data_IF_599817175226
#
_entry.id   IF_599817175226
#
_cell.length_a   1.000
_cell.length_b   1.000
_cell.length_c   1.000
_cell.angle_alpha   90.00
_cell.angle_beta   90.00
_cell.angle_gamma   90.00
#
_symmetry.space_group_name_H-M   'P 1'
#
loop_
_entity.id
_entity.type
_entity.pdbx_description
1 polymer ?
#
# COMPACT_ATOMS: atom_id res chain seq x y z
N UNK A 1 6.97 9.68 34.99
CA UNK A 1 6.82 11.29 34.89
C UNK A 1 6.01 11.43 36.06
N UNK A 2 6.18 12.41 36.48
CA UNK A 2 5.86 12.92 38.32
C UNK A 2 5.07 14.44 37.91
N UNK A 3 3.37 14.21 38.39
CA UNK A 3 2.64 15.23 37.66
C UNK A 3 2.49 16.25 39.24
N UNK A 4 3.08 15.81 40.07
CA UNK A 4 2.55 16.52 41.34
C UNK A 4 3.16 18.06 41.29
N UNK A 5 4.17 18.29 40.43
CA UNK A 5 4.61 19.64 40.25
C UNK A 5 3.73 20.00 39.52
N UNK A 6 2.76 19.82 38.58
CA UNK A 6 1.90 20.23 38.02
C UNK A 6 1.27 21.31 39.15
N UNK A 7 0.86 22.56 38.37
CA UNK A 7 -0.35 23.89 38.56
C UNK A 7 -1.70 23.77 37.68
N UNK A 8 -2.59 23.74 38.22
CA UNK A 8 -3.89 24.26 36.97
C UNK A 8 -3.46 25.71 36.44
N UNK A 9 -4.19 25.88 35.34
CA UNK A 9 -4.15 26.88 34.53
C UNK A 9 -2.85 27.68 34.55
N UNK A 10 -1.68 27.37 34.97
CA UNK A 10 -0.05 27.67 35.13
C UNK A 10 0.35 27.53 33.47
N UNK A 11 0.88 29.01 33.01
CA UNK A 11 1.92 28.56 31.52
C UNK A 11 2.88 28.19 31.97
N UNK A 12 3.24 26.98 31.37
CA UNK A 12 4.73 26.54 30.91
C UNK A 12 5.38 26.94 29.44
N UNK A 13 6.38 27.77 29.64
CA UNK A 13 7.01 28.58 28.52
C UNK A 13 7.05 28.37 27.06
N UNK A 14 7.92 26.06 27.45
CA UNK A 14 7.86 25.74 26.20
C UNK A 14 7.74 23.70 26.74
N UNK A 15 8.14 22.85 25.78
CA UNK A 15 8.26 21.91 26.23
C UNK A 15 9.34 21.05 26.67
N UNK A 16 10.37 21.69 27.08
CA UNK A 16 11.39 21.61 27.84
C UNK A 16 11.20 21.99 29.16
N UNK A 17 10.90 22.94 29.35
CA UNK A 17 10.42 23.34 30.90
C UNK A 17 8.89 22.38 31.46
N UNK A 18 8.16 21.91 30.45
CA UNK A 18 7.22 21.18 30.95
C UNK A 18 7.59 19.66 30.95
N UNK A 19 8.51 19.49 30.48
CA UNK A 19 9.46 18.12 30.33
C UNK A 19 10.25 17.87 32.21
N UNK A 20 10.89 19.18 32.44
CA UNK A 20 11.69 19.42 33.78
C UNK A 20 10.99 19.21 34.78
N UNK A 21 9.75 19.90 34.83
CA UNK A 21 8.79 19.78 36.09
C UNK A 21 8.17 18.17 35.60
N UNK A 22 8.09 17.75 34.97
CA UNK A 22 7.49 16.16 34.90
C UNK A 22 8.76 14.98 34.98
N UNK A 23 9.68 15.57 35.29
CA UNK A 23 10.98 14.87 35.55
C UNK A 23 11.09 13.87 33.90
N UNK A 24 10.60 14.19 32.94
CA UNK A 24 10.78 13.45 31.74
C UNK A 24 11.68 13.78 31.34
N UNK A 25 12.47 12.69 30.73
CA UNK A 25 13.55 13.06 29.12
C UNK A 25 13.14 14.02 27.66
N UNK A 26 13.29 15.25 27.71
CA UNK A 26 13.54 15.51 26.28
C UNK A 26 13.47 14.94 25.15
N UNK A 27 12.58 14.63 24.16
CA UNK A 27 12.79 13.71 22.69
C UNK A 27 12.33 14.52 22.06
N UNK A 28 12.51 13.60 20.73
CA UNK A 28 12.58 14.86 19.50
C UNK A 28 11.84 13.84 18.48
N UNK A 29 11.39 14.12 17.28
CA UNK A 29 10.80 13.30 16.58
C UNK A 29 9.39 12.58 16.56
N UNK A 30 9.31 11.54 16.31
CA UNK A 30 8.17 10.69 16.75
C UNK A 30 8.05 10.16 18.43
N UNK A 31 9.21 10.06 19.18
CA UNK A 31 9.60 9.73 20.40
C UNK A 31 8.78 11.43 21.22
N UNK A 32 9.12 12.37 20.85
CA UNK A 32 8.39 13.65 21.04
C UNK A 32 6.49 13.29 21.33
N UNK A 33 6.01 13.14 19.94
CA UNK A 33 4.39 12.57 19.95
C UNK A 33 4.20 12.07 21.02
N UNK A 34 4.91 10.52 20.94
CA UNK A 34 4.78 9.39 21.57
C UNK A 34 4.33 10.19 23.17
N UNK A 35 5.08 11.14 23.55
CA UNK A 35 5.42 11.76 25.06
C UNK A 35 3.85 12.64 25.04
N UNK A 36 3.88 13.26 24.41
CA UNK A 36 2.57 13.84 24.54
C UNK A 36 1.12 13.16 24.41
N UNK A 37 1.09 12.33 23.45
CA UNK A 37 -0.07 10.65 24.06
C UNK A 37 0.23 10.59 25.19
N UNK A 38 0.99 10.54 25.77
CA UNK A 38 1.34 9.53 26.68
C UNK A 38 0.38 10.63 28.49
N UNK A 39 1.79 12.25 27.74
CA UNK A 39 1.01 13.56 29.05
C UNK A 39 -1.12 13.43 28.93
N UNK A 40 -1.18 13.26 27.65
CA UNK A 40 -3.01 13.40 27.84
C UNK A 40 -3.62 12.12 28.23
N UNK A 41 -3.31 11.09 28.89
CA UNK A 41 -3.68 10.08 29.92
C UNK A 41 -3.36 11.22 31.18
N UNK A 42 -2.50 11.64 31.55
CA UNK A 42 -2.29 12.17 33.19
C UNK A 42 -2.92 13.67 33.25
N UNK A 43 -3.05 14.68 32.14
CA UNK A 43 -3.64 15.96 31.87
C UNK A 43 -4.66 16.39 31.06
N UNK A 44 -5.01 17.37 30.65
CA UNK A 44 -5.12 18.15 29.35
C UNK A 44 -4.77 19.57 29.15
N UNK A 45 -4.22 19.98 28.54
CA UNK A 45 -4.15 21.09 27.63
C UNK A 45 -4.08 21.73 26.51
N UNK A 46 -4.27 23.08 26.62
CA UNK A 46 -4.18 23.61 25.25
C UNK A 46 -3.12 24.69 24.83
N UNK A 47 -2.35 25.08 23.88
CA UNK A 47 -1.30 26.00 23.74
C UNK A 47 -1.50 27.14 23.59
N UNK A 48 -0.76 27.90 23.86
CA UNK A 48 -0.38 29.15 23.84
C UNK A 48 0.61 29.48 23.06
N UNK A 49 0.53 29.31 21.89
CA UNK A 49 2.03 29.55 21.08
C UNK A 49 2.54 28.67 21.43
N UNK A 50 3.95 28.69 22.12
CA UNK A 50 4.97 27.62 22.19
C UNK A 50 5.03 26.84 23.56
N UNK A 51 4.29 27.51 24.47
CA UNK A 51 3.77 27.59 25.70
C UNK A 51 2.56 26.29 26.22
N UNK A 52 2.35 25.67 27.02
CA UNK A 52 1.59 24.83 27.38
C UNK A 52 0.60 25.12 28.88
N UNK A 53 -0.90 25.20 29.11
CA UNK A 53 -1.50 25.80 30.41
C UNK A 53 -2.35 24.28 30.02
N UNK A 54 -2.12 23.92 31.59
CA UNK A 54 -2.63 22.62 31.75
C UNK A 54 -3.99 22.99 32.90
N UNK A 55 -5.04 22.83 31.75
CA UNK A 55 -6.40 22.54 32.08
C UNK A 55 -7.05 21.48 33.08
N UNK A 56 -6.55 20.39 33.33
CA UNK A 56 -7.21 19.53 33.77
C UNK A 56 -5.88 18.72 34.53
N UNK A 57 -5.81 17.99 35.98
CA UNK A 57 -5.35 17.01 36.31
C UNK A 57 -5.82 15.48 36.67
N UNK A 58 -5.51 14.63 36.16
CA UNK A 58 -6.37 13.48 36.33
C UNK A 58 -5.88 13.35 37.48
N UNK A 59 -6.40 12.57 38.39
CA UNK A 59 -6.49 11.77 39.82
C UNK A 59 -5.75 10.48 39.39
N UNK A 60 -6.16 9.79 38.66
CA UNK A 60 -6.32 8.42 37.86
C UNK A 60 -6.02 8.57 36.55
N UNK A 61 -4.97 8.32 36.27
CA UNK A 61 -4.30 8.36 34.86
C UNK A 61 -5.33 7.58 33.62
N UNK A 62 -6.13 8.07 32.40
CA UNK A 62 -6.81 7.16 31.83
C UNK A 62 -5.55 6.26 31.24
N UNK A 63 -6.52 4.49 30.56
CA UNK A 63 -5.72 3.56 30.29
C UNK A 63 -4.93 3.80 29.29
N UNK A 64 -3.71 2.93 29.69
CA UNK A 64 -3.04 2.88 28.17
C UNK A 64 -3.13 1.76 27.67
N UNK A 65 -4.13 2.45 25.86
CA UNK A 65 -4.53 1.84 25.11
C UNK A 65 -3.46 1.53 24.27
N UNK A 66 -2.63 -0.25 24.85
CA UNK A 66 -1.65 -0.48 23.32
C UNK A 66 -2.15 -1.12 22.73
N UNK A 67 -2.72 -1.19 21.80
CA UNK A 67 -3.40 -1.86 20.55
C UNK A 67 -1.98 -2.97 19.86
N UNK A 68 -0.90 -2.52 20.27
CA UNK A 68 0.32 -3.29 19.85
C UNK A 68 0.41 -4.49 20.53
N UNK A 69 0.00 -5.90 19.71
CA UNK A 69 -0.29 -7.24 19.80
C UNK A 69 -1.98 -7.56 20.47
N UNK A 70 -2.59 -6.83 20.18
CA UNK A 70 -4.09 -7.21 20.83
C UNK A 70 -4.82 -7.35 19.32
N UNK A 71 -4.44 -8.35 18.60
CA UNK A 71 -5.20 -8.69 17.64
C UNK A 71 -4.45 -10.67 17.63
N UNK A 72 -4.52 -11.18 18.16
CA UNK A 72 -4.55 -13.04 17.85
C UNK A 72 -3.34 -13.28 17.24
N UNK A 73 -1.94 -13.07 17.52
CA UNK A 73 -0.74 -13.88 17.50
C UNK A 73 -0.27 -13.29 15.55
N UNK A 74 -0.84 -12.62 15.11
CA UNK A 74 -0.75 -12.39 13.78
C UNK A 74 -0.16 -10.90 13.69
N UNK A 75 0.98 -11.04 13.06
CA UNK A 75 1.71 -9.54 13.18
C UNK A 75 0.88 -9.02 11.54
N UNK A 76 0.23 -7.79 11.94
CA UNK A 76 -0.45 -7.59 10.25
C UNK A 76 -1.79 -7.16 10.08
N UNK A 77 -2.35 -6.38 9.94
CA UNK A 77 -3.91 -6.47 10.05
C UNK A 77 -4.51 -7.25 9.06
N UNK A 78 -3.64 -8.05 8.02
CA UNK A 78 -4.14 -9.02 7.08
C UNK A 78 -3.93 -10.30 6.94
N UNK A 79 -3.37 -10.20 8.50
CA UNK A 79 -2.23 -12.00 8.47
C UNK A 79 -3.13 -12.95 8.75
N UNK A 80 -4.01 -13.20 9.58
CA UNK A 80 -4.97 -14.38 9.92
C UNK A 80 -6.11 -14.35 8.61
N UNK A 81 -6.52 -13.98 7.69
CA UNK A 81 -6.83 -14.32 6.50
C UNK A 81 -6.12 -14.57 5.15
N UNK A 82 -5.29 -13.71 5.16
CA UNK A 82 -4.20 -14.24 4.01
C UNK A 82 -3.95 -15.22 3.80
N UNK A 83 -2.73 -15.66 5.20
CA UNK A 83 -1.91 -16.37 5.89
C UNK A 83 -2.98 -17.92 4.93
N UNK A 84 -4.23 -18.18 5.98
CA UNK A 84 -5.20 -18.71 4.88
C UNK A 84 -5.75 -19.27 3.98
N UNK A 85 -6.29 -18.04 3.07
CA UNK A 85 -6.39 -18.01 2.17
C UNK A 85 -5.48 -18.41 0.97
N UNK A 86 -4.27 -18.20 1.03
CA UNK A 86 -3.11 -18.01 0.32
C UNK A 86 -2.56 -19.72 0.51
N UNK A 87 -2.35 -20.35 1.65
CA UNK A 87 -2.38 -21.82 2.25
C UNK A 87 -3.34 -22.57 1.26
N UNK A 88 -4.65 -22.12 1.60
CA UNK A 88 -6.37 -23.12 0.80
C UNK A 88 -5.99 -23.19 -0.42
N UNK A 89 -5.19 -21.83 -1.37
CA UNK A 89 -4.90 -21.64 -2.90
C UNK A 89 -3.75 -22.76 -3.40
N UNK A 90 -3.21 -22.64 -2.45
CA UNK A 90 -2.03 -23.85 -3.08
C UNK A 90 -2.21 -24.88 -2.68
N UNK A 91 -3.13 -25.15 -1.60
CA UNK A 91 -3.80 -26.78 -1.33
C UNK A 91 -4.77 -27.23 -2.47
N UNK A 92 -5.55 -26.41 -3.03
CA UNK A 92 -6.36 -26.77 -4.15
C UNK A 92 -5.36 -27.14 -5.62
N UNK A 93 -3.84 -26.34 -5.88
CA UNK A 93 -3.50 -26.59 -6.91
C UNK A 93 -3.10 -28.16 -6.91
N UNK A 94 -3.00 -28.74 -7.99
CA UNK A 94 -2.20 -29.61 -8.23
C UNK A 94 -0.75 -30.30 -8.19
N UNK A 95 -0.65 -28.68 -8.31
CA UNK A 95 0.91 -29.00 -8.76
C UNK A 95 1.90 -28.07 -7.56
N UNK A 96 2.93 -28.50 -7.40
CA UNK A 96 3.81 -28.28 -6.28
C UNK A 96 4.03 -26.97 -6.51
N UNK A 97 4.80 -26.20 -7.26
CA UNK A 97 4.96 -25.01 -7.71
C UNK A 97 3.98 -24.10 -8.35
N UNK A 98 4.01 -22.87 -7.84
CA UNK A 98 3.27 -21.56 -8.20
C UNK A 98 3.79 -20.39 -8.81
N UNK A 99 3.87 -20.46 -10.03
CA UNK A 99 4.50 -18.63 -10.68
C UNK A 99 3.20 -17.96 -10.34
N UNK A 100 3.42 -16.74 -9.82
CA UNK A 100 2.45 -16.06 -9.72
C UNK A 100 2.79 -14.45 -9.81
N UNK A 101 2.14 -13.15 -10.19
CA UNK A 101 2.48 -11.95 -9.88
C UNK A 101 2.03 -11.83 -8.11
N UNK A 102 2.44 -10.18 -8.05
CA UNK A 102 1.64 -10.08 -6.77
C UNK A 102 0.09 -9.65 -6.80
N UNK A 103 -0.10 -8.80 -8.19
CA UNK A 103 -1.49 -8.77 -8.30
C UNK A 103 -2.44 -9.91 -8.83
N UNK A 104 -1.69 -10.60 -9.21
CA UNK A 104 -2.02 -12.45 -9.09
C UNK A 104 -3.20 -13.09 -8.29
N UNK A 105 -1.57 -13.13 -7.02
CA UNK A 105 -1.97 -13.39 -5.63
C UNK A 105 -3.08 -12.39 -5.04
N UNK A 106 -3.02 -11.06 -5.45
CA UNK A 106 -4.18 -10.16 -4.74
C UNK A 106 -5.54 -10.20 -5.12
N UNK A 107 -5.83 -10.66 -6.81
CA UNK A 107 -6.89 -11.35 -7.23
C UNK A 107 -7.42 -12.57 -6.95
N UNK A 108 -6.32 -14.05 -6.53
CA UNK A 108 -6.37 -15.08 -5.79
C UNK A 108 -7.60 -15.02 -4.47
N UNK A 109 -6.84 -14.00 -3.86
CA UNK A 109 -7.35 -13.83 -2.32
C UNK A 109 -8.23 -12.62 -2.10
N UNK A 110 -9.11 -12.57 -3.36
CA UNK A 110 -10.35 -11.28 -3.29
C UNK A 110 -10.03 -9.67 -2.72
N UNK A 111 -8.85 -9.35 -2.50
CA UNK A 111 -7.92 -7.99 -2.38
C UNK A 111 -8.33 -7.25 -3.20
N UNK A 112 -8.39 -7.80 -4.58
CA UNK A 112 -9.07 -7.07 -5.65
C UNK A 112 -9.87 -7.86 -6.27
N UNK A 113 -10.92 -7.41 -7.36
CA UNK A 113 -11.24 -8.05 -8.49
C UNK A 113 -10.89 -8.34 -9.55
N UNK A 114 -11.68 -8.87 -10.70
CA UNK A 114 -11.03 -9.23 -11.81
C UNK A 114 -10.93 -8.13 -12.94
N UNK A 115 -11.65 -7.01 -12.55
CA UNK A 115 -11.56 -5.74 -12.73
C UNK A 115 -9.92 -4.84 -13.19
N UNK A 116 -9.31 -5.34 -11.86
CA UNK A 116 -7.98 -4.33 -11.19
C UNK A 116 -7.12 -4.92 -12.59
N UNK A 117 -6.78 -6.03 -13.00
CA UNK A 117 -5.99 -6.12 -13.92
C UNK A 117 -6.38 -5.38 -15.30
N UNK A 118 -7.50 -5.65 -15.32
CA UNK A 118 -8.10 -4.92 -17.39
C UNK A 118 -8.29 -3.15 -17.19
N UNK A 119 -8.62 -2.86 -15.99
CA UNK A 119 -8.79 -1.76 -15.61
C UNK A 119 -7.38 -1.29 -15.60
N UNK A 120 -5.86 -1.83 -14.74
CA UNK A 120 -4.35 -1.55 -15.10
C UNK A 120 -4.15 -1.73 -16.27
N UNK A 121 -4.60 -2.43 -17.18
CA UNK A 121 -4.01 -3.04 -18.32
C UNK A 121 -4.38 -1.98 -19.40
N UNK A 122 -5.47 -1.25 -19.35
CA UNK A 122 -6.24 0.04 -19.91
C UNK A 122 -6.42 1.21 -19.21
N UNK A 123 -5.19 1.61 -19.09
CA UNK A 123 -5.68 2.84 -18.00
C UNK A 123 -6.21 4.28 -18.75
N UNK A 124 -6.31 4.48 -20.52
CA UNK A 124 -6.48 5.26 -20.96
C UNK A 124 -7.52 5.10 -21.20
N UNK A 125 -8.20 3.84 -21.78
CA UNK A 125 -10.06 3.34 -21.75
C UNK A 125 -10.95 3.44 -20.44
N UNK A 126 -9.86 2.91 -19.60
CA UNK A 126 -10.34 3.00 -18.12
C UNK A 126 -10.65 4.89 -17.36
N UNK A 127 -9.54 5.65 -17.65
CA UNK A 127 -9.67 6.84 -17.53
C UNK A 127 -10.96 7.22 -18.37
N UNK A 128 -11.18 7.62 -19.74
CA UNK A 128 -12.03 7.89 -20.09
C UNK A 128 -13.61 7.25 -19.68
N UNK A 129 -13.75 6.02 -19.46
CA UNK A 129 -14.72 5.46 -18.77
C UNK A 129 -15.54 6.17 -16.97
N UNK A 130 -14.24 6.40 -16.05
CA UNK A 130 -14.30 7.12 -14.99
C UNK A 130 -14.49 8.65 -15.15
N UNK A 131 -14.00 9.37 -15.85
CA UNK A 131 -14.26 10.67 -16.66
C UNK A 131 -15.92 11.01 -17.00
N UNK A 132 -16.20 10.05 -17.74
CA UNK A 132 -17.45 10.22 -18.28
C UNK A 132 -18.68 10.07 -17.43
N UNK A 133 -18.45 8.70 -16.62
CA UNK A 133 -19.51 8.58 -15.83
C UNK A 133 -19.37 8.81 -14.06
N UNK A 134 -18.52 9.14 -13.65
CA UNK A 134 -17.87 9.33 -12.28
C UNK A 134 -17.62 10.60 -11.94
N UNK A 135 -17.50 11.91 -12.89
CA UNK A 135 -16.95 12.94 -13.22
C UNK A 135 -15.20 12.60 -12.45
N UNK A 136 -14.91 11.56 -12.46
CA UNK A 136 -13.60 11.58 -11.83
C UNK A 136 -12.25 12.08 -12.37
N UNK A 137 -11.09 11.72 -12.04
CA UNK A 137 -9.72 12.14 -12.71
C UNK A 137 -8.34 11.81 -12.93
N UNK A 138 -7.35 11.71 -13.40
CA UNK A 138 -6.31 10.70 -13.71
C UNK A 138 -5.85 10.63 -12.37
N UNK A 139 -5.78 12.01 -11.65
CA UNK A 139 -4.88 11.63 -10.27
C UNK A 139 -5.61 10.96 -9.51
N UNK A 140 -6.38 10.83 -9.10
CA UNK A 140 -7.40 9.71 -8.13
C UNK A 140 -7.07 8.41 -8.78
N UNK A 141 -7.89 8.12 -10.00
CA UNK A 141 -7.58 7.27 -10.55
C UNK A 141 -6.10 6.14 -10.10
N UNK A 142 -4.78 7.38 -10.21
CA UNK A 142 -3.37 7.08 -10.02
C UNK A 142 -2.98 6.63 -8.54
N UNK A 143 -3.77 7.92 -7.71
CA UNK A 143 -3.70 7.04 -6.43
C UNK A 143 -4.33 5.82 -5.68
N UNK A 144 -5.50 5.88 -6.34
CA UNK A 144 -5.99 3.85 -5.81
C UNK A 144 -4.94 3.28 -6.44
N UNK A 145 -5.09 3.19 -7.60
CA UNK A 145 -3.80 1.73 -8.27
C UNK A 145 -2.43 2.09 -7.29
N UNK A 146 -2.15 3.38 -6.89
CA UNK A 146 -0.31 3.30 -6.51
C UNK A 146 -0.75 2.43 -4.96
N UNK A 147 -1.90 3.44 -4.31
CA UNK A 147 -2.39 2.12 -2.76
C UNK A 147 -2.60 0.98 -2.87
N UNK A 148 -3.59 0.56 -3.74
CA UNK A 148 -3.83 -1.10 -3.97
C UNK A 148 -2.27 -1.79 -3.97
N UNK A 149 -1.71 -1.41 -5.28
CA UNK A 149 -0.59 -2.13 -5.40
C UNK A 149 0.54 -1.82 -4.29
N UNK A 150 0.66 -0.80 -3.75
CA UNK A 150 1.59 -0.94 -2.76
C UNK A 150 1.42 -1.64 -1.92
N UNK A 151 0.12 -1.83 -0.89
CA UNK A 151 -0.26 -2.48 0.29
C UNK A 151 -0.74 -3.83 0.08
N UNK A 152 -1.31 -3.93 -0.96
CA UNK A 152 -1.52 -5.27 -1.12
C UNK A 152 0.07 -6.20 -1.56
N UNK A 153 1.03 -5.75 -2.47
CA UNK A 153 2.19 -6.86 -2.17
C UNK A 153 2.97 -6.60 -0.98
N UNK A 154 3.23 -5.21 0.14
CA UNK A 154 3.68 -5.32 1.29
C UNK A 154 2.50 -6.72 2.07
N UNK A 155 1.56 -6.80 1.90
CA UNK A 155 0.17 -7.32 3.11
C UNK A 155 0.50 -9.12 2.46
N UNK A 156 0.64 -9.24 1.08
CA UNK A 156 1.39 -10.19 0.28
C UNK A 156 2.73 -10.87 0.97
N UNK A 157 3.67 -10.03 0.34
CA UNK A 157 5.10 -10.25 0.99
C UNK A 157 4.87 -10.72 2.59
N UNK A 158 4.56 -10.50 3.54
CA UNK A 158 4.13 -10.49 5.15
C UNK A 158 3.72 -11.84 5.46
N UNK A 159 2.91 -12.21 4.22
CA UNK A 159 1.79 -13.26 4.82
C UNK A 159 2.93 -14.61 4.01
N UNK A 160 3.68 -14.04 2.75
CA UNK A 160 4.87 -15.25 2.25
C UNK A 160 5.57 -15.53 3.29
N UNK A 161 6.58 -14.39 3.77
CA UNK A 161 7.30 -14.60 4.99
C UNK A 161 6.64 -15.19 5.86
N UNK A 162 5.42 -15.34 6.61
CA UNK A 162 5.01 -15.63 7.81
C UNK A 162 4.72 -17.63 7.68
N UNK A 163 4.24 -17.66 5.99
CA UNK A 163 3.98 -19.45 5.68
C UNK A 163 5.07 -19.94 5.69
N UNK A 164 6.29 -19.20 5.30
CA UNK A 164 7.78 -19.69 4.77
C UNK A 164 8.34 -20.12 6.12
N UNK A 165 8.57 -18.86 7.10
CA UNK A 165 8.78 -19.60 8.81
C UNK A 165 8.23 -20.56 9.32
N UNK A 166 6.61 -20.51 9.15
CA UNK A 166 6.27 -21.74 9.35
C UNK A 166 6.15 -22.95 9.16
N UNK A 167 7.05 -22.82 7.70
CA UNK A 167 7.47 -23.93 7.31
C UNK A 167 6.25 -24.80 6.30
N UNK A 168 5.73 -24.09 5.80
CA UNK A 168 4.50 -24.21 4.98
C UNK A 168 4.69 -24.30 3.39
N UNK A 169 5.19 -23.49 2.53
CA UNK A 169 5.76 -23.36 2.00
C UNK A 169 7.09 -22.95 1.74
N UNK A 170 8.11 -22.65 0.70
CA UNK A 170 9.01 -21.91 0.62
C UNK A 170 8.38 -20.93 -0.52
N UNK A 171 9.03 -19.79 -1.17
CA UNK A 171 9.21 -18.83 -2.09
C UNK A 171 10.33 -17.50 -2.36
N UNK A 172 10.75 -17.95 -3.60
CA UNK A 172 11.33 -16.49 -4.07
C UNK A 172 10.81 -15.63 -5.08
N UNK A 173 11.35 -14.19 -4.78
CA UNK A 173 10.91 -13.67 -6.08
C UNK A 173 11.79 -13.00 -6.65
N UNK A 174 11.27 -13.82 -7.94
CA UNK A 174 12.39 -13.67 -9.19
C UNK A 174 11.69 -13.32 -10.07
N UNK A 175 12.53 -13.46 -11.51
CA UNK A 175 12.45 -13.15 -12.89
C UNK A 175 11.28 -14.82 -13.40
N UNK A 176 10.22 -14.83 -13.78
CA UNK A 176 9.47 -15.92 -14.27
C UNK A 176 9.62 -15.40 -16.00
N UNK A 177 10.04 -16.48 -16.65
CA UNK A 177 9.95 -17.13 -18.37
C UNK A 177 8.56 -17.54 -18.80
N UNK A 178 7.78 -17.25 -19.43
CA UNK A 178 6.24 -17.33 -19.97
C UNK A 178 6.89 -18.44 -21.46
N UNK A 179 6.29 -19.60 -21.87
CA UNK A 179 6.56 -19.66 -23.41
C UNK A 179 5.12 -19.68 -23.89
N UNK A 180 4.93 -20.00 -25.05
CA UNK A 180 3.88 -19.71 -25.90
C UNK A 180 2.85 -20.83 -25.96
N UNK A 181 3.18 -21.61 -24.99
CA UNK A 181 2.09 -22.92 -24.26
C UNK A 181 1.83 -22.87 -22.80
N UNK A 182 1.78 -21.34 -22.61
CA UNK A 182 1.55 -20.90 -21.30
C UNK A 182 2.19 -21.81 -19.90
N UNK A 183 3.32 -22.61 -20.13
CA UNK A 183 3.90 -22.87 -19.25
C UNK A 183 4.36 -21.40 -19.10
N UNK A 184 5.12 -22.06 -17.47
CA UNK A 184 6.08 -20.99 -16.50
C UNK A 184 7.26 -21.40 -15.90
N UNK A 185 8.47 -20.77 -15.78
CA UNK A 185 9.51 -21.40 -15.68
C UNK A 185 10.20 -19.89 -14.53
N UNK A 186 11.15 -19.92 -13.43
CA UNK A 186 12.43 -19.61 -12.66
C UNK A 186 13.14 -18.84 -13.95
N UNK A 187 13.99 -17.71 -14.27
CA UNK A 187 15.04 -17.81 -14.96
C UNK A 187 16.11 -18.53 -14.13
N UNK A 188 16.95 -19.04 -15.02
CA UNK A 188 18.41 -19.07 -14.39
C UNK A 188 19.00 -17.68 -14.03
N UNK A 189 20.15 -18.07 -13.17
CA UNK A 189 20.81 -16.90 -12.58
C UNK A 189 21.39 -16.16 -14.23
N UNK A 190 22.07 -16.58 -15.06
CA UNK A 190 22.58 -16.28 -16.55
C UNK A 190 21.13 -15.23 -16.91
N UNK A 191 20.22 -16.12 -17.72
CA UNK A 191 19.27 -15.01 -17.65
C UNK A 191 18.74 -14.41 -16.74
N UNK A 192 18.51 -14.10 -15.35
CA UNK A 192 18.10 -13.08 -14.26
C UNK A 192 19.20 -11.80 -14.74
N UNK A 193 20.78 -12.26 -15.09
CA UNK A 193 21.53 -11.59 -15.12
C UNK A 193 21.25 -10.80 -16.34
N UNK A 194 20.89 -11.03 -17.53
CA UNK A 194 20.63 -10.52 -18.83
C UNK A 194 19.77 -9.49 -17.99
N UNK A 195 18.61 -9.76 -17.56
CA UNK A 195 17.31 -8.63 -17.46
C UNK A 195 18.20 -7.76 -16.30
N UNK A 196 18.54 -8.06 -15.81
CA UNK A 196 19.00 -7.03 -14.30
C UNK A 196 19.86 -5.89 -15.02
N UNK A 197 21.06 -6.52 -16.09
CA UNK A 197 22.03 -5.60 -16.75
C UNK A 197 21.36 -4.61 -18.12
N UNK A 198 20.38 -5.30 -18.28
CA UNK A 198 19.81 -4.53 -19.70
C UNK A 198 18.78 -3.82 -18.82
N UNK A 199 17.91 -3.83 -17.41
CA UNK A 199 17.18 -2.99 -16.80
C UNK A 199 18.62 -1.63 -16.86
N UNK A 200 19.06 -1.86 -15.79
CA UNK A 200 19.89 -0.70 -15.36
C UNK A 200 20.66 -0.09 -16.84
N UNK A 201 21.23 -0.23 -17.61
CA UNK A 201 22.20 -0.12 -18.89
C UNK A 201 20.71 1.13 -19.66
N UNK A 202 19.29 0.61 -19.85
CA UNK A 202 18.11 1.56 -19.92
C UNK A 202 18.09 2.26 -19.03
N UNK A 203 17.90 2.49 -17.68
CA UNK A 203 17.36 3.33 -16.56
C UNK A 203 18.41 4.48 -16.56
N UNK A 204 19.79 4.42 -16.94
CA UNK A 204 21.15 4.78 -17.18
C UNK A 204 20.76 6.08 -18.60
N UNK A 205 20.78 5.14 -19.49
CA UNK A 205 20.49 6.14 -20.80
C UNK A 205 18.89 6.64 -20.61
N UNK A 206 18.02 6.67 -20.01
CA UNK A 206 17.20 7.19 -20.19
C UNK A 206 17.13 8.26 -19.04
N UNK A 207 18.27 8.29 -18.64
CA UNK A 207 18.02 9.60 -17.09
C UNK A 207 16.93 9.48 -15.94
N UNK A 208 16.12 8.17 -15.88
CA UNK A 208 15.44 8.71 -15.14
C UNK A 208 15.47 7.22 -14.04
N UNK A 209 15.02 7.70 -12.77
CA UNK A 209 14.76 7.16 -11.54
C UNK A 209 13.28 6.26 -11.36
N UNK A 210 13.63 5.03 -11.03
CA UNK A 210 12.59 4.27 -10.46
C UNK A 210 11.71 4.60 -9.77
N UNK A 211 11.42 6.11 -9.27
CA UNK A 211 10.52 7.08 -8.72
C UNK A 211 9.28 7.19 -10.30
N UNK A 212 10.16 7.78 -10.87
CA UNK A 212 9.55 8.86 -12.07
C UNK A 212 9.19 7.24 -12.93
N UNK A 213 9.71 6.51 -13.15
CA UNK A 213 9.34 5.13 -14.23
C UNK A 213 8.09 5.11 -13.34
N UNK A 214 7.59 4.64 -12.00
CA UNK A 214 6.62 4.24 -11.95
C UNK A 214 5.40 4.97 -11.65
N UNK A 215 5.49 6.23 -11.33
CA UNK A 215 4.79 7.54 -11.47
C UNK A 215 4.02 7.96 -13.03
N UNK A 216 4.98 7.14 -14.17
CA UNK A 216 4.76 7.83 -15.25
C UNK A 216 4.32 6.87 -15.93
N UNK A 217 2.92 6.82 -16.51
CA UNK A 217 2.63 5.21 -17.32
C UNK A 217 3.24 5.23 -18.66
N UNK A 218 3.35 5.89 -19.38
CA UNK A 218 3.81 6.28 -20.71
C UNK A 218 5.83 5.89 -20.84
N UNK A 219 6.37 6.40 -19.77
CA UNK A 219 7.59 6.44 -19.37
C UNK A 219 8.27 5.09 -18.75
N UNK A 220 6.86 4.31 -18.22
CA UNK A 220 7.16 2.55 -18.22
C UNK A 220 7.10 2.02 -19.45
N UNK A 221 6.18 2.15 -19.86
CA UNK A 221 5.84 1.31 -21.36
C UNK A 221 6.99 1.75 -22.52
N UNK A 222 7.54 2.73 -22.56
CA UNK A 222 8.76 3.24 -23.07
C UNK A 222 9.82 2.29 -22.79
N UNK A 223 10.22 2.21 -21.23
CA UNK A 223 11.58 1.89 -20.29
C UNK A 223 11.10 0.21 -21.07
N UNK A 224 10.31 -0.31 -20.41
CA UNK A 224 10.04 -2.01 -20.56
C UNK A 224 9.85 -2.00 -22.22
N UNK A 225 9.47 -1.59 -23.36
CA UNK A 225 10.07 -1.93 -24.76
C UNK A 225 11.60 -1.77 -24.93
N UNK A 226 11.63 -1.01 -24.45
CA UNK A 226 13.22 -0.49 -24.94
C UNK A 226 14.77 -1.95 -24.09
N UNK A 227 13.78 -2.30 -22.74
CA UNK A 227 14.07 -3.69 -22.38
C UNK A 227 14.29 -4.54 -22.78
N UNK A 228 12.76 -5.28 -23.33
CA UNK A 228 12.45 -5.70 -24.02
C UNK A 228 13.62 -6.16 -25.45
N UNK A 229 13.78 -4.78 -26.39
CA UNK A 229 14.42 -4.81 -27.21
C UNK A 229 15.69 -5.42 -27.04
N UNK A 230 16.14 -5.74 -26.02
CA UNK A 230 17.62 -6.06 -25.86
C UNK A 230 17.20 -7.66 -25.13
N UNK A 231 16.69 -7.86 -24.35
CA UNK A 231 16.13 -9.41 -23.67
C UNK A 231 15.77 -10.00 -24.56
N UNK A 232 14.72 -10.02 -25.09
CA UNK A 232 14.33 -11.04 -25.79
C UNK A 232 14.61 -11.40 -27.00
N UNK A 233 15.57 -11.10 -27.82
CA UNK A 233 16.44 -11.04 -28.51
C UNK A 233 17.04 -12.70 -28.29
N UNK A 234 17.98 -11.65 -27.19
CA UNK A 234 19.07 -13.14 -26.57
C UNK A 234 18.52 -14.37 -25.83
N UNK A 235 17.60 -14.17 -25.27
CA UNK A 235 16.44 -15.14 -24.72
C UNK A 235 15.87 -15.87 -25.64
N UNK A 236 15.67 -15.70 -27.02
CA UNK A 236 14.83 -16.39 -27.77
C UNK A 236 15.83 -17.06 -28.51
N UNK A 237 17.12 -16.36 -29.05
CA UNK A 237 18.48 -16.94 -29.41
C UNK A 237 18.32 -18.60 -29.05
N UNK A 238 18.31 -18.52 -27.96
CA UNK A 238 18.42 -19.99 -27.00
C UNK A 238 17.32 -21.12 -26.76
N UNK A 239 16.14 -20.42 -26.83
CA UNK A 239 15.20 -21.00 -26.60
C UNK A 239 14.23 -20.21 -27.17
N UNK A 240 13.50 -20.13 -28.72
CA UNK A 240 12.70 -19.54 -29.86
C UNK A 240 11.20 -19.43 -28.89
N UNK A 241 10.56 -20.64 -28.23
CA UNK A 241 9.36 -21.06 -27.26
C UNK A 241 9.35 -19.43 -26.53
N UNK A 242 10.54 -19.25 -26.07
CA UNK A 242 9.95 -18.07 -25.06
C UNK A 242 9.37 -17.23 -25.50
N UNK A 243 7.70 -16.84 -24.76
CA UNK A 243 7.19 -15.43 -25.42
C UNK A 243 7.29 -14.21 -24.37
N UNK A 244 8.14 -14.57 -23.46
CA UNK A 244 8.46 -13.26 -22.39
C UNK A 244 8.67 -13.98 -21.02
N UNK A 245 8.87 -12.94 -20.52
CA UNK A 245 9.09 -12.91 -19.03
C UNK A 245 8.49 -11.68 -17.89
N UNK A 246 8.30 -11.82 -16.69
CA UNK A 246 8.10 -11.13 -15.48
C UNK A 246 8.36 -10.99 -14.26
N UNK A 247 8.78 -10.41 -13.67
CA UNK A 247 8.87 -10.69 -11.82
C UNK A 247 7.62 -10.76 -11.04
N UNK A 248 7.53 -12.04 -10.20
CA UNK A 248 7.22 -12.53 -9.23
C UNK A 248 7.07 -13.39 -8.77
N UNK A 249 6.21 -14.28 -8.07
CA UNK A 249 6.89 -15.21 -7.06
C UNK A 249 6.53 -16.66 -7.62
N UNK A 250 8.24 -17.36 -6.98
CA UNK A 250 8.03 -18.83 -7.01
C UNK A 250 7.54 -19.22 -5.78
N UNK A 251 6.72 -20.11 -5.80
CA UNK A 251 6.05 -20.58 -4.10
C UNK A 251 6.17 -22.45 -4.56
N UNK A 252 6.75 -22.72 -3.95
CA UNK A 252 6.67 -24.45 -3.73
C UNK A 252 5.94 -24.77 -2.28
N UNK A 253 5.07 -25.59 -2.66
CA UNK A 253 4.25 -26.61 -1.42
C UNK A 253 4.97 -27.12 -0.82
N UNK A 254 5.01 -26.75 0.41
CA UNK A 254 6.07 -27.87 1.37
C UNK A 254 4.68 -28.56 2.17
N UNK A 255 4.29 -27.70 3.29
CA UNK A 255 3.42 -28.34 4.34
C UNK A 255 2.16 -27.37 3.95
N UNK A 256 0.97 -27.27 3.27
CA UNK A 256 0.14 -26.79 3.26
C UNK A 256 -1.35 -27.60 3.65
N UNK A 257 -2.27 -27.24 4.20
CA UNK A 257 -3.50 -28.11 4.41
C UNK A 257 -5.03 -27.23 3.91
N UNK A 258 -5.98 -27.78 3.58
CA UNK A 258 -7.16 -27.82 3.26
C UNK A 258 -7.57 -26.44 4.79
N UNK A 259 -8.15 -25.15 4.12
CA UNK A 259 -8.38 -24.32 4.83
C UNK A 259 -9.94 -24.40 4.94
N UNK A 260 -11.03 -23.88 6.21
CA UNK A 260 -12.52 -23.54 6.41
C UNK A 260 -12.44 -21.99 6.00
N UNK A 261 -14.03 -21.92 6.12
CA UNK A 261 -14.30 -20.53 6.29
C UNK A 261 -13.79 -19.53 5.23
N UNK A 262 -13.62 -20.28 3.86
CA UNK A 262 -12.58 -19.58 2.99
C UNK A 262 -13.45 -18.13 2.40
N UNK A 263 -14.82 -18.29 2.40
CA UNK A 263 -15.86 -17.11 1.73
C UNK A 263 -15.63 -15.85 2.64
N UNK A 264 -16.25 -16.31 4.14
CA UNK A 264 -15.94 -15.40 5.23
C UNK A 264 -14.40 -14.82 5.28
N UNK A 265 -13.61 -15.54 5.17
CA UNK A 265 -11.95 -14.81 5.00
C UNK A 265 -12.17 -13.97 3.73
N UNK A 266 -12.28 -14.56 2.71
CA UNK A 266 -12.22 -13.66 1.78
C UNK A 266 -13.54 -11.95 1.83
N UNK A 267 -14.41 -11.69 2.40
CA UNK A 267 -15.39 -11.13 2.32
C UNK A 267 -14.74 -9.94 3.66
N UNK A 268 -14.21 -10.67 4.63
CA UNK A 268 -13.53 -9.62 5.63
C UNK A 268 -12.30 -9.43 5.27
N UNK A 269 -11.26 -9.85 4.53
CA UNK A 269 -10.40 -9.39 4.03
C UNK A 269 -10.44 -8.55 3.13
N UNK A 270 -11.12 -8.37 2.09
CA UNK A 270 -11.77 -7.63 1.07
C UNK A 270 -12.05 -6.22 1.56
N UNK A 271 -13.47 -6.03 2.67
CA UNK A 271 -13.90 -4.97 3.16
C UNK A 271 -12.53 -4.16 4.04
N UNK A 272 -11.78 -4.75 4.73
CA UNK A 272 -10.68 -4.57 5.81
C UNK A 272 -9.48 -3.64 4.64
N UNK A 273 -9.19 -4.37 3.45
CA UNK A 273 -8.36 -3.82 2.75
C UNK A 273 -9.02 -2.60 1.64
N UNK A 274 -10.41 -2.87 1.25
CA UNK A 274 -10.62 -1.83 0.78
C UNK A 274 -10.88 -0.38 1.56
N UNK A 275 -11.51 -0.44 2.75
CA UNK A 275 -11.63 0.65 3.97
C UNK A 275 -10.08 0.98 4.10
N UNK A 276 -8.55 0.13 3.97
CA UNK A 276 -7.90 0.97 4.88
C UNK A 276 -7.31 1.72 3.69
N UNK A 277 -7.43 1.34 2.37
CA UNK A 277 -7.22 1.89 0.79
C UNK A 277 -7.68 3.31 0.76
N UNK A 278 -9.41 3.61 1.12
CA UNK A 278 -9.41 4.90 1.28
C UNK A 278 -9.52 5.45 2.02
N UNK A 279 -9.02 4.74 3.52
CA UNK A 279 -8.63 5.55 4.63
C UNK A 279 -7.37 6.66 4.49
N UNK A 280 -6.31 5.42 4.03
CA UNK A 280 -5.23 6.13 3.63
C UNK A 280 -4.92 7.59 2.44
N UNK A 281 -5.85 7.17 1.56
CA UNK A 281 -6.28 8.40 0.31
C UNK A 281 -7.02 9.56 1.26
N UNK A 282 -8.20 9.44 2.04
CA UNK A 282 -8.91 10.67 2.67
C UNK A 282 -7.65 10.87 3.47
N UNK A 283 -6.15 10.43 4.27
CA UNK A 283 -5.64 11.01 4.91
C UNK A 283 -4.43 11.68 4.37
N UNK A 284 -4.23 11.54 3.11
CA UNK A 284 -3.38 12.35 2.52
C UNK A 284 -4.19 13.61 2.04
N UNK A 285 -5.27 13.50 1.33
CA UNK A 285 -6.20 14.60 1.46
C UNK A 285 -6.34 15.55 2.59
N UNK A 286 -6.50 14.85 3.81
CA UNK A 286 -6.77 16.03 4.99
C UNK A 286 -5.31 16.34 5.31
N UNK A 287 -4.18 15.78 5.18
CA UNK A 287 -2.69 16.84 5.25
C UNK A 287 -2.91 17.87 4.35
N UNK A 288 -3.31 17.97 2.82
CA UNK A 288 -3.14 18.77 2.01
C UNK A 288 -4.23 19.86 2.55
N UNK A 289 -5.34 19.37 3.12
CA UNK A 289 -6.23 20.30 3.41
C UNK A 289 -5.98 20.95 4.45
N UNK A 290 -4.82 20.67 5.42
CA UNK A 290 -4.42 21.06 6.32
C UNK A 290 -3.34 22.17 6.60
N UNK A 291 -2.79 21.91 5.37
CA UNK A 291 -1.49 22.50 4.50
C UNK A 291 -1.88 23.51 4.18
N UNK A 292 -2.98 23.70 3.85
CA UNK A 292 -3.11 25.18 2.33
C UNK A 292 -4.73 25.91 3.70
N UNK A 293 -5.16 25.29 4.07
CA UNK A 293 -6.85 25.41 4.07
C UNK A 293 -6.79 25.86 5.96
N UNK A 294 -6.29 25.76 6.43
CA UNK A 294 -6.18 25.59 8.09
C UNK A 294 -6.62 27.28 8.56
N UNK A 295 -6.13 28.34 7.93
CA UNK A 295 -6.33 29.26 8.29
C UNK A 295 -6.27 30.69 7.40
N UNK A 296 -7.04 30.25 6.11
CA UNK A 296 -7.25 31.35 5.23
C UNK A 296 -8.76 31.25 5.34
N UNK A 297 -9.66 32.31 5.86
CA UNK A 297 -10.56 33.03 6.28
C UNK A 297 -11.04 34.08 5.16
N UNK A 298 -9.74 34.54 4.32
CA UNK A 298 -9.66 35.75 3.06
C UNK A 298 -8.94 35.74 1.97
N UNK A 299 -9.10 35.30 1.05
CA UNK A 299 -8.04 35.45 -0.19
C UNK A 299 -8.09 34.14 -1.28
N UNK A 300 -7.67 34.14 -2.47
CA UNK A 300 -7.32 32.94 -3.16
C UNK A 300 -6.49 32.30 -2.50
N UNK A 301 -6.77 30.25 -2.73
CA UNK A 301 -5.48 29.51 -1.96
C UNK A 301 -4.48 29.41 -3.00
N UNK A 302 -3.29 29.63 -3.37
CA UNK A 302 -2.11 29.07 -3.72
C UNK A 302 -1.49 27.83 -3.47
N UNK A 303 -1.81 27.06 -4.27
CA UNK A 303 -1.19 25.74 -4.20
C UNK A 303 0.16 25.35 -5.01
N UNK A 304 1.12 25.27 -3.79
CA UNK A 304 2.38 24.64 -4.62
C UNK A 304 2.26 23.76 -5.77
N UNK A 305 1.71 22.99 -6.23
CA UNK A 305 1.17 21.86 -6.59
C UNK A 305 -0.13 21.64 -7.46
N UNK A 306 -0.12 21.62 -8.54
CA UNK A 306 -1.50 21.66 -9.05
C UNK A 306 -2.11 19.78 -8.79
N UNK A 307 -1.32 18.97 -8.44
CA UNK A 307 -1.85 17.73 -7.60
C UNK A 307 -2.91 18.06 -6.04
N UNK A 308 -2.14 18.98 -5.67
CA UNK A 308 -2.74 19.67 -4.03
C UNK A 308 -4.03 20.13 -4.12
N UNK A 309 -4.25 21.08 -5.69
CA UNK A 309 -5.63 21.48 -5.43
C UNK A 309 -6.55 20.58 -6.36
N UNK A 310 -5.94 19.46 -7.18
CA UNK A 310 -6.90 18.41 -7.47
C UNK A 310 -7.59 17.51 -5.88
N UNK A 311 -6.56 17.32 -5.34
CA UNK A 311 -6.60 16.23 -4.33
C UNK A 311 -7.97 16.98 -3.41
N UNK A 312 -7.87 18.64 -3.31
CA UNK A 312 -9.14 19.39 -2.03
C UNK A 312 -10.68 19.47 -3.66
N UNK A 313 -10.01 18.65 -4.84
CA UNK A 313 -11.38 19.13 -5.33
C UNK A 313 -13.03 17.86 -5.00
N UNK A 314 -14.08 18.08 -5.71
CA UNK A 314 -14.85 17.15 -5.28
C UNK A 314 -15.05 16.12 -6.15
N UNK A 315 -14.36 16.64 -7.64
CA UNK A 315 -14.17 15.30 -8.37
C UNK A 315 -13.11 14.26 -8.06
N UNK A 316 -12.00 14.37 -7.32
CA UNK A 316 -10.85 13.83 -6.80
C UNK A 316 -11.38 12.74 -5.41
N UNK A 317 -12.16 13.24 -4.71
CA UNK A 317 -13.39 13.08 -4.06
C UNK A 317 -13.78 11.61 -4.65
N UNK A 318 -14.56 12.17 -5.16
CA UNK A 318 -16.28 11.34 -5.40
C UNK A 318 -15.67 10.36 -6.61
N UNK A 319 -14.49 10.18 -7.01
CA UNK A 319 -13.56 8.96 -8.28
C UNK A 319 -13.52 8.31 -7.50
N UNK A 320 -12.21 8.79 -6.32
CA UNK A 320 -12.05 7.45 -5.03
C UNK A 320 -12.91 6.19 -4.64
N UNK A 321 -14.01 7.00 -4.06
CA UNK A 321 -15.09 5.54 -4.09
C UNK A 321 -15.43 5.09 -4.58
N UNK A 322 -15.86 5.52 -6.35
CA UNK A 322 -16.39 5.29 -7.59
C UNK A 322 -14.93 3.94 -8.19
N UNK A 323 -14.19 4.39 -7.85
CA UNK A 323 -12.74 3.24 -8.77
C UNK A 323 -12.51 2.45 -7.60
N UNK A 324 -12.74 2.73 -6.03
CA UNK A 324 -12.60 1.57 -4.99
C UNK A 324 -13.83 0.85 -5.42
N UNK A 325 -14.62 1.10 -5.30
CA UNK A 325 -16.00 0.07 -5.44
C UNK A 325 -15.99 -0.68 -6.70
N UNK A 326 -15.64 -0.42 -8.06
CA UNK A 326 -15.03 -0.82 -9.60
C UNK A 326 -13.95 -1.67 -8.70
N UNK A 327 -13.12 -1.64 -8.66
CA UNK A 327 -11.82 -2.60 -8.69
C UNK A 327 -11.68 -3.40 -7.17
N UNK A 328 -12.04 -3.00 -6.01
CA UNK A 328 -11.94 -3.55 -5.25
C UNK A 328 -13.84 -4.18 -4.38
N UNK A 329 -14.17 -4.15 -5.38
CA UNK A 329 -15.56 -4.81 -4.02
C UNK A 329 -15.52 -6.08 -4.57
N UNK A 330 -16.18 -7.30 -3.29
CA UNK A 330 -16.59 -8.00 -3.23
C UNK A 330 -17.47 -9.15 -4.44
N UNK A 331 -18.73 -7.84 -4.96
CA UNK A 331 -19.24 -8.65 -5.57
C UNK A 331 -19.08 -7.44 -6.96
N UNK A 332 -18.70 -8.14 -7.88
CA UNK A 332 -18.48 -7.93 -9.25
C UNK A 332 -19.12 -7.38 -10.12
N UNK A 333 -19.23 -6.07 -10.37
CA UNK A 333 -19.95 -5.32 -11.83
C UNK A 333 -18.89 -5.84 -12.51
N UNK A 334 -19.37 -6.37 -13.74
CA UNK A 334 -18.40 -6.82 -14.78
C UNK A 334 -18.51 -5.37 -15.41
N UNK A 335 -17.56 -5.23 -16.09
CA UNK A 335 -17.28 -3.46 -16.91
C UNK A 335 -16.31 -4.08 -18.37
N UNK A 336 -16.04 -4.92 -18.40
CA UNK A 336 -15.22 -5.43 -19.33
C UNK A 336 -15.44 -4.40 -21.01
N UNK A 337 -17.17 -4.44 -21.42
CA UNK A 337 -17.49 -3.83 -22.47
C UNK A 337 -16.87 -2.40 -22.21
N UNK A 338 -16.99 -2.28 -20.91
CA UNK A 338 -16.84 -0.55 -21.05
C UNK A 338 -15.03 0.24 -20.96
N UNK A 339 -14.40 -0.65 -20.95
CA UNK A 339 -13.17 -0.49 -20.67
C UNK A 339 -12.24 -1.26 -21.49
#
# INVERSE_FOLDING_TARGET
MNINNLELNKKYKNYKILCDVLKEKIKTGKSKQLQFKEWERYFTYHKDGNAFIIDEIYINPKEKIDNRGKVDNYKGIYGKYLDVLIENILFKKNSNVMYITSNGLAELTHMVNKNYKMCNGNRKKFHKYMQNKYKSNELAENDVFFQVNSKSKKAIESSLNRLQRQKKIEYDYCYIIYYDNYVEKKTTILQEEIIINAEKKIMQKMNITNKQKLWKIELKEKFYKKVNDIVLPILTKKDDRIAGYYKGYKINHVNVKRQKNIQEYEKQLNEKFSSNVIKSIKNEVKKVKDKYLQDKSWGTVYYKYDSDKIRVSPEYSNGIESIVKILLSYEIENIKEKV
#
